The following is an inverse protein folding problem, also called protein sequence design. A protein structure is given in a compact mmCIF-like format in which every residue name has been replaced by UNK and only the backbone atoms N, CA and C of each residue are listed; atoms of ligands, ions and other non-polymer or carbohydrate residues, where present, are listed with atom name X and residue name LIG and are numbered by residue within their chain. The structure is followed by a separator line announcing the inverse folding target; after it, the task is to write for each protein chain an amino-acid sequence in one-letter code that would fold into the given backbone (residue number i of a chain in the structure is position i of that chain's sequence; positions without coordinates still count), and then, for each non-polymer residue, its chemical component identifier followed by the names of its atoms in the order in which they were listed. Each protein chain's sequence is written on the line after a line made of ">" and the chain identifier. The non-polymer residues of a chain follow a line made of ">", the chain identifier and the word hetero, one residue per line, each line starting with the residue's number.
data_IF_675542474605
#
_entry.id   IF_675542474605
#
_cell.length_a   1.000
_cell.length_b   1.000
_cell.length_c   1.000
_cell.angle_alpha   90.00
_cell.angle_beta   90.00
_cell.angle_gamma   90.00
#
_symmetry.space_group_name_H-M   'P 1'
#
loop_
_entity.id
_entity.type
_entity.pdbx_description
1 polymer ?
#
# COMPACT_ATOMS: atom_id res chain seq x y z
N UNK A 1 -13.75 -23.17 13.09
CA UNK A 1 -13.12 -21.72 13.57
C UNK A 1 -12.16 -21.35 13.18
N UNK A 2 -11.72 -20.92 11.47
CA UNK A 2 -10.48 -20.71 10.98
C UNK A 2 -9.88 -19.52 11.51
N UNK A 3 -8.57 -19.38 11.75
CA UNK A 3 -7.53 -18.24 12.33
C UNK A 3 -7.20 -17.12 10.99
N UNK A 4 -8.14 -15.93 11.53
CA UNK A 4 -7.69 -15.03 10.44
C UNK A 4 -5.98 -14.80 10.79
N UNK A 5 -5.31 -15.59 9.18
CA UNK A 5 -4.27 -15.31 8.88
C UNK A 5 -3.63 -13.96 9.50
N UNK A 6 -2.95 -13.47 10.41
CA UNK A 6 -2.49 -12.47 10.29
C UNK A 6 -1.62 -11.97 9.46
N UNK A 7 -2.14 -11.18 8.82
CA UNK A 7 -1.26 -10.75 7.48
C UNK A 7 -0.36 -9.51 8.05
N UNK A 8 1.18 -9.81 8.27
CA UNK A 8 2.01 -8.87 7.86
C UNK A 8 3.33 -9.00 8.73
N UNK A 9 3.55 -9.88 8.46
CA UNK A 9 4.90 -10.14 9.33
C UNK A 9 6.39 -9.40 8.70
N UNK A 10 6.14 -8.65 8.01
CA UNK A 10 7.16 -7.63 7.08
C UNK A 10 7.30 -6.24 7.00
N UNK A 11 8.43 -5.76 7.56
CA UNK A 11 8.48 -4.28 7.81
C UNK A 11 9.35 -3.84 6.44
N UNK A 12 8.63 -3.05 6.16
CA UNK A 12 9.50 -2.09 4.42
C UNK A 12 10.11 -0.96 5.85
N UNK A 13 11.81 -0.85 5.03
CA UNK A 13 11.91 0.41 5.06
C UNK A 13 13.18 0.78 3.91
N UNK A 14 12.50 2.65 3.99
CA UNK A 14 12.87 2.95 2.82
C UNK A 14 13.29 4.49 2.67
N UNK A 15 14.11 4.86 2.32
CA UNK A 15 15.20 6.27 2.32
C UNK A 15 13.97 7.16 1.24
N UNK A 16 13.74 8.18 1.73
CA UNK A 16 12.80 9.23 0.85
C UNK A 16 13.72 10.35 1.11
N UNK A 17 13.68 11.39 -0.15
CA UNK A 17 14.17 12.48 -0.11
C UNK A 17 13.34 13.55 0.24
N UNK A 18 13.98 14.50 1.08
CA UNK A 18 12.83 15.43 1.90
C UNK A 18 11.47 16.10 1.46
N UNK A 19 12.16 16.44 0.09
CA UNK A 19 10.29 16.89 -0.45
C UNK A 19 9.75 16.22 -0.75
N UNK A 20 9.87 14.42 -0.93
CA UNK A 20 8.61 13.75 -1.26
C UNK A 20 8.16 13.35 0.29
N UNK A 21 8.86 13.22 1.36
CA UNK A 21 8.26 13.30 2.53
C UNK A 21 7.36 14.28 3.01
N UNK A 22 7.30 15.56 2.68
CA UNK A 22 7.12 16.54 2.69
C UNK A 22 5.69 16.64 2.31
N UNK A 23 5.63 16.01 0.82
CA UNK A 23 4.09 15.61 0.15
C UNK A 23 3.36 14.40 0.97
N UNK A 24 4.34 13.29 1.04
CA UNK A 24 3.73 12.61 1.75
C UNK A 24 2.74 12.54 3.35
N UNK A 25 3.41 14.12 3.84
CA UNK A 25 2.73 14.19 4.89
C UNK A 25 1.83 15.46 5.08
N UNK A 26 1.87 16.52 4.07
CA UNK A 26 0.50 17.20 3.36
C UNK A 26 -0.19 15.75 3.32
N UNK A 27 -0.13 15.05 1.98
CA UNK A 27 -1.48 14.35 2.08
C UNK A 27 -1.46 13.36 3.05
N UNK A 28 -0.99 12.78 4.23
CA UNK A 28 -1.57 12.08 5.12
C UNK A 28 -2.27 13.05 6.16
N UNK A 29 -1.97 14.18 6.08
CA UNK A 29 -2.99 15.33 7.25
C UNK A 29 -3.79 15.57 6.34
N UNK A 30 -4.20 15.79 5.17
CA UNK A 30 -5.06 15.77 4.33
C UNK A 30 -6.48 14.73 4.53
N UNK A 31 -5.79 13.52 4.28
CA UNK A 31 -6.48 12.07 4.30
C UNK A 31 -7.33 11.76 5.68
N UNK A 32 -6.16 12.45 6.53
CA UNK A 32 -6.39 11.85 8.19
C UNK A 32 -5.58 10.10 8.27
N UNK A 33 -4.59 9.83 7.12
CA UNK A 33 -4.41 8.58 6.91
C UNK A 33 -3.25 8.26 7.48
N UNK A 34 -2.50 7.28 8.19
CA UNK A 34 -1.03 7.30 8.51
C UNK A 34 0.01 7.15 7.24
N UNK A 35 1.05 7.60 7.70
CA UNK A 35 2.01 7.29 6.50
C UNK A 35 1.54 5.52 6.04
N UNK A 36 1.57 4.87 6.70
CA UNK A 36 1.33 3.44 6.62
C UNK A 36 0.11 2.76 5.82
N UNK A 37 -0.49 3.47 6.12
CA UNK A 37 -2.17 2.92 5.26
C UNK A 37 -1.98 4.21 4.22
N UNK A 38 -1.71 5.19 3.64
CA UNK A 38 -1.33 5.72 2.71
C UNK A 38 -0.20 5.02 1.54
N UNK A 39 0.73 4.59 1.94
CA UNK A 39 1.58 3.37 1.49
C UNK A 39 1.04 2.21 0.84
N UNK A 40 0.10 1.20 1.71
CA UNK A 40 -0.21 0.10 1.44
C UNK A 40 -1.39 0.89 0.43
N UNK A 41 -2.17 2.01 0.58
CA UNK A 41 -3.14 2.00 -0.55
C UNK A 41 -2.54 2.16 -1.94
N UNK A 42 -1.78 3.10 -1.90
CA UNK A 42 -0.78 3.57 -3.25
C UNK A 42 -0.38 2.05 -3.34
N UNK A 43 0.00 1.12 -2.76
CA UNK A 43 0.71 -0.35 -3.03
C UNK A 43 -0.21 -1.09 -3.73
N UNK A 44 -1.64 -0.92 -3.13
CA UNK A 44 -2.83 -1.54 -3.87
C UNK A 44 -3.05 -1.00 -5.09
N UNK A 45 -3.40 0.28 -5.19
CA UNK A 45 -3.68 1.19 -6.89
C UNK A 45 -2.20 0.49 -7.91
N UNK A 46 -1.12 0.25 -7.37
CA UNK A 46 -0.39 -0.40 -8.42
C UNK A 46 -1.19 -1.26 -9.09
N UNK A 47 -1.83 -1.38 -10.00
CA UNK A 47 -1.89 -2.41 -10.57
C UNK A 47 -0.80 -3.16 -11.44
N UNK A 48 -0.36 -3.89 -10.61
CA UNK A 48 0.36 -4.87 -11.77
C UNK A 48 0.13 -5.46 -12.39
N UNK A 49 0.36 -5.50 -13.76
CA UNK A 49 -0.44 -6.37 -15.04
C UNK A 49 -0.01 -7.66 -14.32
N UNK A 50 -0.36 -8.52 -13.50
CA UNK A 50 -0.24 -9.66 -13.51
C UNK A 50 -0.65 -10.25 -14.68
N UNK A 51 0.48 -11.32 -15.03
CA UNK A 51 0.41 -11.69 -16.45
C UNK A 51 -0.65 -13.17 -15.93
N UNK A 52 -1.67 -12.98 -14.79
CA UNK A 52 -2.26 -14.03 -14.75
C UNK A 52 -3.76 -13.84 -14.37
N UNK A 53 -4.37 -12.01 -15.06
CA UNK A 53 -5.70 -12.13 -15.81
C UNK A 53 -5.38 -13.02 -17.05
N UNK A 54 -5.51 -14.54 -17.01
CA UNK A 54 -6.64 -15.38 -17.72
C UNK A 54 -6.89 -16.07 -17.14
N UNK A 55 -8.57 -15.74 -17.84
CA UNK A 55 -9.81 -16.75 -17.19
C UNK A 55 -9.88 -16.74 -15.61
N UNK A 56 -11.40 -15.95 -15.58
CA UNK A 56 -12.50 -17.06 -15.74
C UNK A 56 -13.75 -16.39 -16.29
N UNK A 57 -14.28 -17.17 -17.24
CA UNK A 57 -15.03 -16.87 -18.04
C UNK A 57 -16.29 -17.34 -17.50
N UNK A 58 -17.94 -16.33 -16.99
CA UNK A 58 -18.62 -16.91 -17.94
C UNK A 58 -19.45 -16.09 -18.27
#
# INVERSE_FOLDING_TARGET
>A
MSPKKRLSDRVLTIRLPELELEKLEAYCQATKRTKTDVVREMIRKIKIKSASDSESSQ
#
